data_IF_516898903364
#
_entry.id   IF_516898903364
#
_cell.length_a   1.000
_cell.length_b   1.000
_cell.length_c   1.000
_cell.angle_alpha   90.00
_cell.angle_beta   90.00
_cell.angle_gamma   90.00
#
_symmetry.space_group_name_H-M   'P 1'
#
loop_
_entity.id
_entity.type
_entity.pdbx_description
1 polymer ?
#
# COMPACT_ATOMS: atom_id res chain seq x y z
N UNK A 1 -59.28 -40.00 -11.09
CA UNK A 1 -58.14 -40.65 -11.37
C UNK A 1 -57.27 -39.45 -11.68
N UNK A 2 -56.95 -38.48 -9.99
CA UNK A 2 -56.08 -37.81 -9.69
C UNK A 2 -54.49 -37.88 -10.06
N UNK A 3 -54.12 -37.14 -10.61
CA UNK A 3 -52.78 -37.10 -11.37
C UNK A 3 -51.67 -36.29 -10.09
N UNK A 4 -50.67 -36.72 -10.40
CA UNK A 4 -49.74 -35.61 -9.27
C UNK A 4 -49.25 -35.15 -9.80
N UNK A 5 -48.79 -33.68 -8.60
CA UNK A 5 -47.42 -32.55 -8.95
C UNK A 5 -46.35 -32.85 -9.59
N UNK A 6 -45.69 -32.29 -9.90
CA UNK A 6 -44.61 -32.04 -10.59
C UNK A 6 -44.09 -30.69 -10.37
N UNK A 7 -43.37 -30.06 -9.11
CA UNK A 7 -42.55 -28.91 -8.73
C UNK A 7 -41.35 -28.86 -9.43
N UNK A 8 -41.34 -28.12 -10.28
CA UNK A 8 -39.63 -27.70 -10.66
C UNK A 8 -39.75 -26.33 -9.69
N UNK A 9 -38.81 -27.10 -9.05
CA UNK A 9 -37.79 -25.99 -7.75
C UNK A 9 -36.72 -25.36 -8.96
N UNK A 10 -36.50 -24.14 -9.41
CA UNK A 10 -35.75 -23.82 -10.30
C UNK A 10 -34.53 -23.72 -9.01
N UNK A 11 -33.23 -23.94 -9.62
CA UNK A 11 -32.36 -23.67 -8.93
C UNK A 11 -31.23 -22.88 -9.28
N UNK A 12 -31.32 -21.90 -8.39
CA UNK A 12 -30.99 -20.70 -8.85
C UNK A 12 -28.91 -21.27 -8.52
N UNK A 13 -28.32 -21.55 -9.39
CA UNK A 13 -27.10 -21.62 -9.53
C UNK A 13 -26.34 -20.58 -8.91
N UNK A 14 -25.43 -21.09 -7.71
CA UNK A 14 -24.35 -20.02 -6.93
C UNK A 14 -23.81 -19.86 -8.10
N UNK A 15 -23.53 -18.40 -8.36
CA UNK A 15 -22.38 -18.29 -9.59
C UNK A 15 -21.42 -17.86 -8.32
N UNK A 16 -20.36 -18.59 -8.53
CA UNK A 16 -18.89 -18.44 -7.61
C UNK A 16 -18.41 -17.43 -7.91
N UNK A 17 -17.80 -16.35 -7.09
CA UNK A 17 -17.18 -15.10 -7.31
C UNK A 17 -16.07 -15.55 -8.32
N UNK A 18 -15.75 -15.07 -9.36
CA UNK A 18 -14.64 -15.03 -10.35
C UNK A 18 -13.18 -14.69 -9.30
N UNK A 19 -12.66 -15.15 -8.92
CA UNK A 19 -11.39 -15.21 -8.62
C UNK A 19 -10.40 -13.61 -8.91
N UNK A 20 -10.54 -12.82 -8.58
CA UNK A 20 -10.23 -11.18 -8.97
C UNK A 20 -8.41 -11.90 -9.65
N UNK A 21 -8.30 -10.85 -10.82
CA UNK A 21 -7.22 -11.13 -11.41
C UNK A 21 -5.84 -11.04 -10.78
N UNK A 22 -4.69 -11.73 -11.09
CA UNK A 22 -3.68 -11.24 -10.34
C UNK A 22 -3.38 -9.94 -10.13
N UNK A 23 -3.12 -8.96 -10.84
CA UNK A 23 -2.41 -7.92 -11.17
C UNK A 23 -3.91 -6.84 -10.43
N UNK A 24 -4.56 -7.27 -9.75
CA UNK A 24 -5.71 -6.53 -8.96
C UNK A 24 -4.81 -5.11 -7.89
N UNK A 25 -5.08 -4.20 -8.38
CA UNK A 25 -4.74 -3.28 -7.46
C UNK A 25 -6.28 -2.67 -6.59
N UNK A 26 -5.75 -2.93 -5.58
CA UNK A 26 -7.30 -2.54 -4.51
C UNK A 26 -7.41 -1.91 -3.67
N UNK A 27 -8.12 -1.31 -3.36
CA UNK A 27 -8.79 -0.28 -2.29
C UNK A 27 -9.49 -0.33 -1.45
N UNK A 28 -8.91 0.56 -0.37
CA UNK A 28 -9.87 -0.08 1.02
C UNK A 28 -9.88 1.51 1.85
N UNK A 29 -10.94 2.25 1.06
CA UNK A 29 -11.34 3.31 2.14
C UNK A 29 -11.36 3.73 3.44
N UNK A 30 -11.33 4.59 3.95
CA UNK A 30 -11.01 4.80 5.52
C UNK A 30 -10.15 3.86 5.98
N UNK A 31 -8.99 3.35 5.81
CA UNK A 31 -8.29 2.25 6.19
C UNK A 31 -7.98 2.57 7.62
N UNK A 32 -6.95 3.80 7.78
CA UNK A 32 -6.59 4.78 9.44
C UNK A 32 -7.93 6.11 8.98
N UNK A 33 -8.11 5.95 10.22
CA UNK A 33 -8.82 7.53 10.66
C UNK A 33 -7.64 8.91 10.26
N UNK A 34 -8.59 9.91 10.29
CA UNK A 34 -7.95 10.90 10.12
C UNK A 34 -7.06 11.15 11.16
N UNK A 35 -7.07 10.66 12.70
CA UNK A 35 -6.80 11.08 14.05
C UNK A 35 -5.41 9.79 13.84
N UNK A 36 -5.52 8.75 13.39
CA UNK A 36 -4.64 7.99 12.94
C UNK A 36 -3.36 8.45 11.82
N UNK A 37 -3.34 8.96 11.20
CA UNK A 37 -2.95 9.35 10.00
C UNK A 37 -2.60 10.63 10.70
N UNK A 38 -2.62 11.70 11.58
CA UNK A 38 -2.13 12.70 11.99
C UNK A 38 -1.35 11.89 12.91
N UNK A 39 -1.58 10.96 13.90
CA UNK A 39 -0.57 10.19 15.12
C UNK A 39 0.93 9.66 14.16
N UNK A 40 0.67 9.07 13.07
CA UNK A 40 1.58 8.41 12.44
C UNK A 40 2.39 9.59 11.53
N UNK A 41 1.68 11.09 11.19
CA UNK A 41 2.79 12.06 10.78
C UNK A 41 3.61 12.56 12.03
N UNK A 42 2.72 12.95 13.13
CA UNK A 42 3.49 13.28 14.29
C UNK A 42 4.73 12.61 14.70
N UNK A 43 4.33 11.24 14.98
CA UNK A 43 5.43 10.46 15.08
C UNK A 43 6.71 10.29 14.06
N UNK A 44 6.35 10.32 13.03
CA UNK A 44 7.08 9.96 11.83
C UNK A 44 8.29 11.70 11.86
N UNK A 45 7.71 12.69 12.32
CA UNK A 45 8.27 14.24 12.88
C UNK A 45 8.85 14.26 13.26
N UNK A 46 8.86 13.79 14.61
CA UNK A 46 9.80 13.56 15.78
C UNK A 46 10.64 12.68 15.97
N UNK A 47 10.69 11.30 15.07
CA UNK A 47 11.68 10.66 14.66
C UNK A 47 12.85 11.10 14.02
N UNK A 48 12.31 11.70 12.38
CA UNK A 48 13.26 12.61 11.69
C UNK A 48 13.79 13.73 12.27
N UNK A 49 13.50 14.61 13.39
CA UNK A 49 13.73 15.53 14.25
C UNK A 49 15.02 15.22 15.51
N UNK A 50 14.79 13.75 15.76
CA UNK A 50 15.62 13.23 17.19
C UNK A 50 16.68 12.43 16.35
N UNK A 51 16.78 12.04 15.30
CA UNK A 51 17.79 11.33 14.71
C UNK A 51 17.98 10.91 13.54
N UNK A 52 18.66 11.79 12.98
CA UNK A 52 19.00 12.12 11.55
C UNK A 52 20.06 10.74 10.80
N UNK A 53 20.29 9.46 11.42
CA UNK A 53 20.22 7.93 11.22
C UNK A 53 19.34 7.49 10.31
N UNK A 54 18.23 7.63 11.02
CA UNK A 54 16.94 7.25 10.94
C UNK A 54 16.32 7.60 9.23
N UNK A 55 16.97 8.47 8.77
CA UNK A 55 16.61 9.26 8.27
C UNK A 55 17.43 8.64 6.31
N UNK A 56 17.47 7.88 5.89
CA UNK A 56 17.56 7.05 4.85
C UNK A 56 17.63 8.12 3.41
N UNK A 57 18.86 8.73 2.94
CA UNK A 57 18.76 9.82 1.97
C UNK A 57 18.80 8.52 1.19
N UNK A 58 18.10 7.96 -0.26
CA UNK A 58 18.83 7.26 -1.14
C UNK A 58 19.31 7.62 -1.93
N UNK A 59 20.37 7.45 -2.55
CA UNK A 59 21.29 8.34 -3.25
C UNK A 59 21.49 7.75 -4.90
N UNK A 60 20.25 7.22 -5.39
CA UNK A 60 20.01 7.55 -7.03
C UNK A 60 19.16 8.68 -6.78
N UNK A 61 19.24 9.56 -7.07
CA UNK A 61 18.49 11.20 -6.94
C UNK A 61 17.40 11.12 -8.02
N UNK A 62 17.75 10.17 -9.38
CA UNK A 62 16.41 10.45 -10.02
C UNK A 62 15.72 9.61 -10.14
N UNK A 63 15.89 8.08 -9.04
CA UNK A 63 14.95 7.08 -8.95
C UNK A 63 14.32 7.57 -8.21
N UNK A 64 14.44 8.41 -6.69
CA UNK A 64 13.74 8.58 -5.86
C UNK A 64 14.32 9.76 -5.08
N UNK A 65 12.91 10.51 -4.98
CA UNK A 65 13.49 11.87 -4.11
C UNK A 65 12.25 12.13 -3.07
N UNK A 66 12.56 11.42 -1.65
CA UNK A 66 11.64 11.77 -0.75
C UNK A 66 13.23 11.46 0.89
N UNK A 67 12.10 12.02 1.83
CA UNK A 67 12.98 12.14 3.09
C UNK A 67 11.89 10.36 3.43
N UNK A 68 12.59 9.74 4.44
CA UNK A 68 11.82 8.11 5.03
C UNK A 68 12.19 8.41 6.45
N UNK A 69 11.45 7.49 7.10
CA UNK A 69 11.46 7.34 8.33
C UNK A 69 10.93 5.88 8.65
N UNK A 70 11.66 4.93 9.03
CA UNK A 70 10.87 3.73 9.40
C UNK A 70 10.03 3.47 11.09
N UNK A 71 9.10 2.73 10.89
CA UNK A 71 8.50 3.03 12.23
C UNK A 71 9.26 2.06 13.27
N UNK A 72 9.78 1.41 13.45
CA UNK A 72 10.45 0.11 14.22
C UNK A 72 11.28 0.69 15.41
N UNK A 73 11.77 1.74 14.65
CA UNK A 73 12.60 2.44 16.06
C UNK A 73 11.33 3.73 16.81
N UNK A 74 10.51 4.03 16.46
CA UNK A 74 9.34 5.16 16.75
C UNK A 74 9.02 4.26 18.11
N UNK A 75 9.04 4.77 19.26
CA UNK A 75 8.44 4.41 20.76
C UNK A 75 6.79 5.05 20.53
N UNK A 76 5.89 4.44 20.84
CA UNK A 76 4.67 4.62 20.64
C UNK A 76 3.49 4.59 19.36
N UNK A 77 4.64 3.94 18.17
CA UNK A 77 3.68 3.17 16.44
C UNK A 77 3.45 1.78 16.75
N UNK A 78 3.79 1.15 17.58
CA UNK A 78 3.67 -0.29 17.78
C UNK A 78 2.12 -0.53 16.82
N UNK A 79 0.97 0.17 17.44
CA UNK A 79 -0.35 -0.33 17.08
C UNK A 79 -0.36 0.10 15.47
N UNK A 80 0.84 0.72 14.76
CA UNK A 80 -0.06 0.51 13.54
C UNK A 80 0.52 -0.54 12.29
N UNK A 81 1.28 -1.68 13.04
CA UNK A 81 1.67 -2.78 12.41
C UNK A 81 0.19 -4.03 13.19
N UNK A 82 -0.03 -3.98 14.05
CA UNK A 82 -1.01 -4.46 14.19
C UNK A 82 -2.75 -4.17 13.41
N UNK A 83 -2.63 -3.28 12.90
CA UNK A 83 -3.69 -2.83 12.64
C UNK A 83 -3.71 -2.78 10.58
N UNK A 84 -2.03 -2.65 10.01
CA UNK A 84 -1.81 -2.87 9.21
C UNK A 84 -1.74 -4.55 8.60
N UNK A 85 -1.70 -5.42 9.73
CA UNK A 85 -1.56 -6.92 9.73
C UNK A 85 -2.86 -7.23 9.54
N UNK A 86 -3.89 -6.56 10.05
CA UNK A 86 -5.50 -6.81 9.95
C UNK A 86 -6.00 -6.75 8.60
N UNK A 87 -6.14 -5.43 8.13
CA UNK A 87 -5.92 -5.17 6.77
C UNK A 87 -5.79 -5.97 5.64
N UNK A 88 -4.30 -5.85 5.79
CA UNK A 88 -3.97 -6.27 4.93
C UNK A 88 -3.82 -8.58 4.86
N UNK A 89 -4.45 -8.95 5.73
CA UNK A 89 -5.15 -10.52 6.31
C UNK A 89 -6.05 -9.92 5.05
N UNK A 90 -7.05 -9.09 5.37
CA UNK A 90 -8.59 -9.18 5.02
C UNK A 90 -8.00 -8.61 3.57
N UNK A 91 -7.64 -8.09 2.54
CA UNK A 91 -7.53 -7.97 1.73
C UNK A 91 -6.58 -9.07 1.01
N UNK A 92 -5.95 -9.64 1.38
CA UNK A 92 -5.17 -11.20 1.06
C UNK A 92 -6.38 -11.83 0.88
N UNK A 93 -7.11 -12.60 2.15
CA UNK A 93 -7.97 -13.33 2.17
C UNK A 93 -9.09 -12.91 0.63
N UNK A 94 -9.51 -11.52 0.78
CA UNK A 94 -11.12 -11.08 -0.39
C UNK A 94 -10.22 -11.20 -1.69
N UNK A 95 -8.76 -11.11 -2.29
CA UNK A 95 -8.37 -10.39 -3.46
C UNK A 95 -7.52 -11.40 -3.61
N UNK A 96 -6.27 -12.01 -2.72
CA UNK A 96 -5.13 -12.19 -3.81
C UNK A 96 -4.76 -13.64 -3.85
N UNK A 97 -5.12 -13.99 -2.59
CA UNK A 97 -4.98 -15.61 -1.47
C UNK A 97 -3.64 -15.61 -1.88
N UNK A 98 -2.36 -15.28 -1.71
CA UNK A 98 -0.91 -15.29 -1.64
C UNK A 98 -0.96 -16.13 -0.15
N UNK A 99 0.25 -16.97 -0.30
CA UNK A 99 0.47 -17.43 1.01
C UNK A 99 2.02 -16.09 1.08
N UNK A 100 1.14 -15.53 2.39
CA UNK A 100 2.24 -14.40 3.35
C UNK A 100 2.17 -15.58 4.87
N UNK A 101 3.87 -15.15 5.09
CA UNK A 101 4.32 -15.70 6.37
C UNK A 101 4.83 -15.12 6.85
N UNK A 102 4.90 -14.28 6.52
CA UNK A 102 5.80 -12.23 7.31
C UNK A 102 5.39 -11.02 6.78
N UNK A 103 5.85 -10.26 8.05
CA UNK A 103 6.19 -8.76 7.68
C UNK A 103 7.65 -8.71 8.48
N UNK A 104 8.32 -8.82 7.20
CA UNK A 104 9.98 -9.09 7.79
C UNK A 104 10.72 -7.39 7.54
N UNK A 105 9.69 -6.22 7.53
CA UNK A 105 10.23 -5.14 7.19
C UNK A 105 9.21 -4.15 7.72
N UNK A 106 9.45 -3.28 8.68
CA UNK A 106 8.73 -2.12 9.33
C UNK A 106 8.01 -1.22 8.33
N UNK A 107 6.85 -0.71 9.01
CA UNK A 107 6.10 0.40 7.87
C UNK A 107 7.36 1.50 7.86
N UNK A 108 7.36 1.95 6.37
CA UNK A 108 8.20 3.22 5.86
C UNK A 108 6.76 4.53 5.51
N UNK A 109 7.44 4.97 6.83
CA UNK A 109 6.59 6.77 6.25
C UNK A 109 7.73 7.27 5.20
N UNK A 110 7.39 8.24 3.99
CA UNK A 110 7.84 8.84 3.19
C UNK A 110 7.52 10.23 2.89
N UNK A 111 7.57 11.14 2.91
CA UNK A 111 7.70 12.33 2.30
C UNK A 111 8.27 12.66 1.63
N UNK A 112 7.63 13.27 0.46
CA UNK A 112 7.60 14.12 -1.36
C UNK A 112 7.21 15.24 -0.72
N UNK A 113 8.29 16.37 -0.98
CA UNK A 113 7.92 17.79 -1.00
C UNK A 113 8.24 18.71 -2.31
N UNK A 114 7.56 19.48 -2.56
CA UNK A 114 7.66 20.07 -3.57
C UNK A 114 8.69 21.00 -4.36
N UNK A 115 9.98 21.14 -3.06
CA UNK A 115 10.84 21.83 -2.89
C UNK A 115 12.24 20.72 -3.66
N UNK A 116 11.88 19.75 -3.76
CA UNK A 116 12.53 18.95 -5.11
C UNK A 116 11.95 18.41 -5.64
N UNK A 117 10.84 18.66 -6.35
CA UNK A 117 9.88 17.85 -6.99
C UNK A 117 9.74 16.34 -5.93
N UNK A 118 9.70 16.07 -4.96
CA UNK A 118 9.96 14.62 -4.29
C UNK A 118 9.16 13.99 -5.45
N UNK A 119 9.34 12.74 -5.78
CA UNK A 119 9.33 11.31 -6.46
C UNK A 119 9.88 9.73 -6.30
N UNK A 120 9.40 8.98 -7.03
CA UNK A 120 9.93 7.94 -6.84
C UNK A 120 9.23 7.36 -8.00
N UNK A 121 10.46 7.17 -9.56
CA UNK A 121 10.44 6.89 -11.15
C UNK A 121 9.54 5.40 -10.79
N UNK A 122 9.07 5.08 -12.10
CA UNK A 122 8.98 3.73 -12.28
C UNK A 122 10.00 2.60 -11.57
N UNK A 123 9.26 2.18 -11.16
CA UNK A 123 10.26 0.74 -10.25
C UNK A 123 8.68 -0.70 -9.56
N UNK A 124 9.83 -1.91 -9.08
CA UNK A 124 9.21 -2.72 -8.80
C UNK A 124 9.46 -3.02 -7.23
N UNK A 125 8.94 -3.49 -6.33
CA UNK A 125 8.90 -3.57 -5.22
C UNK A 125 10.13 -5.09 -4.56
N UNK A 126 9.58 -5.47 -5.32
CA UNK A 126 10.43 -6.78 -5.39
C UNK A 126 11.97 -6.72 -6.15
N UNK A 127 12.88 -7.32 -5.74
CA UNK A 127 14.46 -6.89 -6.14
C UNK A 127 15.42 -7.97 -5.15
N UNK A 128 16.88 -7.69 -5.90
CA UNK A 128 17.46 -8.80 -5.52
C UNK A 128 17.89 -9.09 -4.07
N UNK A 129 17.59 -7.95 -3.20
CA UNK A 129 17.53 -8.17 -1.92
C UNK A 129 17.14 -9.57 -1.30
N UNK A 130 17.73 -9.78 -0.26
CA UNK A 130 16.38 -10.90 1.20
C UNK A 130 15.42 -10.83 1.33
N UNK A 131 14.98 -9.29 1.30
CA UNK A 131 13.52 -8.91 1.91
C UNK A 131 13.03 -9.05 0.72
N UNK A 132 13.39 -8.22 -0.09
CA UNK A 132 13.06 -7.25 -1.34
C UNK A 132 12.41 -8.73 -2.11
N UNK A 133 13.23 -9.65 -2.51
CA UNK A 133 12.48 -11.16 -3.19
C UNK A 133 11.64 -11.49 -2.27
N UNK A 134 11.59 -11.31 -1.18
CA UNK A 134 10.35 -11.96 -0.96
C UNK A 134 8.94 -11.51 -0.46
N UNK A 135 8.97 -10.05 -1.01
CA UNK A 135 7.92 -9.22 -1.04
C UNK A 135 6.66 -9.37 -1.83
N UNK A 136 5.29 -10.18 -1.72
CA UNK A 136 4.25 -9.90 -2.06
C UNK A 136 3.40 -9.23 -2.68
N UNK A 137 3.23 -8.17 -0.99
CA UNK A 137 1.65 -7.60 -1.25
C UNK A 137 2.29 -6.42 -0.97
N UNK A 138 2.30 -5.12 -1.84
CA UNK A 138 2.90 -3.90 -1.23
C UNK A 138 1.53 -3.03 -0.52
N UNK A 139 1.42 -2.18 0.62
CA UNK A 139 0.39 -2.08 0.47
C UNK A 139 0.81 0.01 0.99
N UNK A 140 0.16 1.02 0.50
CA UNK A 140 0.19 2.28 0.57
C UNK A 140 -0.72 3.26 1.10
N UNK A 141 -0.47 3.57 2.21
CA UNK A 141 -1.55 4.35 2.79
C UNK A 141 -1.40 5.95 2.35
N UNK A 142 -2.45 6.35 2.16
CA UNK A 142 -2.49 8.26 1.80
C UNK A 142 -2.77 8.51 3.45
N UNK A 143 -1.64 9.61 3.48
CA UNK A 143 -1.14 10.07 4.98
C UNK A 143 -1.76 11.47 5.09
N UNK A 144 -1.90 12.55 3.95
CA UNK A 144 -1.79 14.35 3.44
C UNK A 144 -2.93 13.64 3.14
N UNK A 145 -4.04 15.04 3.60
CA UNK A 145 -4.93 15.54 2.23
C UNK A 145 -4.53 15.91 1.28
N UNK A 146 -5.72 15.28 0.65
CA UNK A 146 -5.44 15.73 -1.23
C UNK A 146 -5.22 17.27 -1.51
N UNK A 147 -5.96 18.26 -0.95
CA UNK A 147 -5.93 19.91 -0.55
C UNK A 147 -4.52 20.39 -0.48
N UNK A 148 -3.71 19.38 0.53
CA UNK A 148 -2.18 19.84 0.72
C UNK A 148 -1.23 20.14 -0.60
N UNK A 149 -1.43 18.92 -1.28
CA UNK A 149 -0.54 18.94 -2.23
C UNK A 149 -0.89 18.96 -4.04
N UNK A 150 -0.19 19.73 -4.76
CA UNK A 150 -0.54 19.28 -6.05
C UNK A 150 0.84 18.36 -6.66
N UNK A 151 0.50 17.22 -7.85
CA UNK A 151 0.95 16.55 -8.26
C UNK A 151 1.31 15.29 -7.07
N UNK A 152 2.31 14.10 -7.17
CA UNK A 152 2.61 13.58 -5.89
C UNK A 152 1.40 12.13 -6.13
N UNK A 153 1.01 11.83 -7.04
CA UNK A 153 0.42 11.10 -7.72
C UNK A 153 1.09 9.52 -7.32
N UNK A 154 0.12 8.72 -6.77
CA UNK A 154 0.97 7.09 -6.82
C UNK A 154 -0.08 6.28 -7.92
N UNK A 155 1.03 6.12 -8.61
CA UNK A 155 0.38 5.64 -10.21
C UNK A 155 0.82 3.97 -10.35
N UNK A 156 -0.25 3.17 -10.47
CA UNK A 156 0.24 1.32 -10.91
C UNK A 156 0.16 0.89 -12.13
N UNK A 157 1.62 -0.17 -12.67
CA UNK A 157 0.41 0.03 -13.97
C UNK A 157 0.29 -1.62 -14.10
N UNK A 158 -0.70 -2.11 -13.79
CA UNK A 158 -1.02 -3.35 -13.70
C UNK A 158 -0.91 -4.12 -15.08
N UNK A 159 -1.20 -3.34 -16.09
CA UNK A 159 -1.31 -4.14 -17.38
C UNK A 159 -0.35 -2.49 -18.66
N UNK A 160 -1.05 -2.52 -19.61
CA UNK A 160 -0.74 -1.35 -21.04
C UNK A 160 -1.31 -0.30 -20.15
N UNK A 161 -1.63 -0.15 -19.12
CA UNK A 161 -2.14 1.38 -18.49
C UNK A 161 -1.92 1.61 -17.13
N UNK A 162 -2.48 2.80 -16.60
CA UNK A 162 -1.21 2.89 -15.44
C UNK A 162 -3.17 3.04 -14.68
N UNK A 163 -3.10 3.05 -13.16
CA UNK A 163 -4.09 3.16 -12.93
C UNK A 163 -3.51 4.30 -11.46
N UNK A 164 -4.59 5.38 -11.26
CA UNK A 164 -3.95 6.22 -10.32
C UNK A 164 -4.90 5.54 -8.62
N UNK A 165 -4.26 5.42 -7.84
CA UNK A 165 -4.48 5.66 -6.31
C UNK A 165 -5.03 6.47 -5.64
N UNK A 166 -5.89 5.98 -4.90
CA UNK A 166 -7.58 7.34 -4.18
C UNK A 166 -6.16 7.85 -3.46
N UNK A 167 -6.53 9.46 -3.41
CA UNK A 167 -5.89 10.36 -3.04
C UNK A 167 -6.54 10.90 -1.24
N UNK A 168 -7.81 10.15 -1.11
CA UNK A 168 -8.54 10.62 0.07
C UNK A 168 -7.57 9.93 1.13
N UNK A 169 -7.39 11.14 2.22
CA UNK A 169 -6.37 10.46 3.48
C UNK A 169 -6.93 9.61 4.26
N UNK A 170 -6.06 8.61 4.66
CA UNK A 170 -6.79 7.52 5.11
C UNK A 170 -6.79 6.52 4.45
N UNK A 171 -7.07 6.23 3.25
CA UNK A 171 -6.95 5.38 2.16
C UNK A 171 -5.96 4.78 1.97
N UNK A 172 -6.03 2.92 1.84
CA UNK A 172 -4.86 2.48 2.01
C UNK A 172 -5.07 1.75 0.31
N UNK A 173 -4.18 1.90 -0.55
CA UNK A 173 -4.13 1.20 -1.86
C UNK A 173 -3.05 0.12 -1.92
N UNK A 174 -3.37 -1.22 -1.85
CA UNK A 174 -2.65 -2.86 -2.06
C UNK A 174 -2.85 -3.02 -3.49
N UNK A 175 -1.26 -3.44 -3.91
CA UNK A 175 -1.41 -4.32 -4.99
C UNK A 175 -0.03 -5.27 -4.95
N UNK A 176 -0.01 -6.61 -5.82
CA UNK A 176 1.08 -6.85 -5.67
C UNK A 176 2.63 -6.97 -5.90
N UNK A 177 3.59 -6.60 -5.20
CA UNK A 177 5.07 -6.49 -5.11
C UNK A 177 5.14 -6.19 -6.38
N UNK A 178 5.18 -7.06 -7.25
CA UNK A 178 5.93 -7.30 -8.39
C UNK A 178 5.09 -6.02 -9.59
N UNK A 179 4.06 -5.50 -9.51
CA UNK A 179 3.87 -4.60 -10.48
C UNK A 179 4.60 -2.87 -10.08
N UNK A 180 4.88 -2.89 -11.81
CA UNK A 180 5.15 -1.30 -11.93
C UNK A 180 4.51 -0.06 -11.01
N UNK A 181 5.20 0.57 -10.60
CA UNK A 181 4.30 1.55 -10.03
C UNK A 181 5.36 2.82 -9.58
N UNK A 182 5.12 3.81 -9.44
CA UNK A 182 5.39 5.35 -9.54
C UNK A 182 4.69 6.14 -8.09
N UNK A 183 5.34 7.40 -7.77
CA UNK A 183 5.41 8.53 -7.49
C UNK A 183 5.35 9.33 -8.42
N UNK A 184 4.38 10.26 -8.99
CA UNK A 184 4.73 11.32 -9.56
C UNK A 184 5.53 12.74 -9.48
N UNK A 185 6.46 13.69 -9.77
CA UNK A 185 6.52 14.53 -9.36
C UNK A 185 5.50 15.95 -7.97
N UNK A 186 5.74 15.85 -6.71
CA UNK A 186 5.26 16.69 -6.31
C UNK A 186 5.33 18.45 -6.70
N UNK A 187 4.54 19.11 -7.17
CA UNK A 187 4.59 20.05 -8.10
C UNK A 187 4.08 21.26 -6.88
N UNK A 188 3.71 21.28 -5.55
CA UNK A 188 3.23 22.73 -4.47
C UNK A 188 3.03 21.47 -3.36
N UNK A 189 3.35 22.08 -2.26
CA UNK A 189 2.44 21.75 -1.07
C UNK A 189 3.92 20.20 -0.76
N UNK A 190 3.48 19.31 0.22
CA UNK A 190 3.73 18.07 0.76
C UNK A 190 2.88 17.11 0.71
N UNK A 191 3.47 15.64 0.09
CA UNK A 191 2.58 14.69 0.11
C UNK A 191 3.34 13.84 1.14
N UNK A 192 2.73 12.72 1.98
CA UNK A 192 3.08 11.85 2.84
C UNK A 192 2.05 10.98 2.81
N UNK A 193 2.77 9.65 2.76
CA UNK A 193 2.55 7.91 2.50
C UNK A 193 3.13 6.95 3.44
N UNK A 194 2.45 6.27 3.73
CA UNK A 194 3.26 4.98 4.57
C UNK A 194 3.03 3.65 4.13
N UNK A 195 4.36 2.97 3.60
CA UNK A 195 4.27 1.88 2.90
C UNK A 195 4.46 0.86 3.61
N UNK A 196 4.23 -0.51 3.04
CA UNK A 196 4.10 -1.84 4.21
C UNK A 196 4.41 -2.57 2.92
N UNK A 197 5.33 -3.84 3.32
CA UNK A 197 5.42 -5.23 2.02
C UNK A 197 5.24 -6.47 3.23
N UNK A 198 4.31 -6.79 3.01
CA UNK A 198 4.09 -8.73 3.33
C UNK A 198 4.76 -9.45 2.68
N UNK A 199 5.67 -10.88 3.11
CA UNK A 199 6.34 -11.17 2.58
C UNK A 199 5.72 -12.71 2.42
N UNK A 200 6.21 -13.71 1.67
CA UNK A 200 6.04 -14.89 1.48
C UNK A 200 7.00 -15.37 0.82
N UNK A 201 6.91 -17.29 0.71
CA UNK A 201 7.78 -17.82 -0.66
C UNK A 201 7.87 -17.54 -1.84
N UNK A 202 9.22 -18.07 -2.49
CA UNK A 202 8.99 -17.65 -4.52
C UNK A 202 7.45 -18.47 -4.95
N UNK A 203 7.09 -17.95 -5.83
CA UNK A 203 6.36 -17.96 -6.93
C UNK A 203 5.93 -19.19 -6.95
N UNK A 204 5.33 -20.36 -7.47
CA UNK A 204 5.38 -21.86 -7.54
C UNK A 204 4.49 -22.17 -8.38
#
# INVERSE_FOLDING_TARGET
MAQIAAGGALEQALVQPKAPPMLTVHRIPAAFSEIDCDRIIDLSRTAHSADARLVGRNQDHNLRRADLVWLDDVAGAEWVMEKIIELVRQANRAVYGFDLDAFDESAQVARYGAERQGHFSWHSDVGDGRLAARRKLTMVVQLSEPGAYRGGALEVMPSAHTVEAERARGSATLFPSYLLHRVTPVEAGERRSMTIWAHGPAFR
#
